data_IF_466522532818
#
_entry.id   IF_466522532818
#
_cell.length_a   1.000
_cell.length_b   1.000
_cell.length_c   1.000
_cell.angle_alpha   90.00
_cell.angle_beta   90.00
_cell.angle_gamma   90.00
#
_symmetry.space_group_name_H-M   'P 1'
#
loop_
_entity.id
_entity.type
_entity.pdbx_description
1 polymer ?
#
# COMPACT_ATOMS: atom_id res chain seq x y z
N UNK A 1 3.87 -12.72 -11.41
CA UNK A 1 3.05 -13.48 -12.43
C UNK A 1 1.67 -13.29 -12.93
N UNK A 2 1.76 -13.43 -14.27
CA UNK A 2 1.00 -13.00 -15.26
C UNK A 2 -0.51 -14.04 -15.27
N UNK A 3 -1.85 -12.50 -15.34
CA UNK A 3 -3.05 -13.33 -15.06
C UNK A 3 -3.95 -13.72 -16.14
N UNK A 4 -4.40 -14.35 -16.42
CA UNK A 4 -5.42 -14.92 -17.69
C UNK A 4 -6.84 -14.34 -17.58
N UNK A 5 -7.53 -13.36 -18.66
CA UNK A 5 -8.60 -12.83 -18.67
C UNK A 5 -9.28 -12.72 -20.46
N UNK A 6 -10.29 -12.55 -20.41
CA UNK A 6 -10.87 -12.26 -21.46
C UNK A 6 -10.48 -10.75 -21.55
N UNK A 7 -10.18 -10.29 -23.06
CA UNK A 7 -10.27 -8.55 -23.15
C UNK A 7 -11.51 -8.35 -23.10
N UNK A 8 -12.65 -8.32 -23.42
CA UNK A 8 -14.17 -8.13 -22.65
C UNK A 8 -14.05 -7.67 -21.49
N UNK A 9 -13.42 -8.65 -20.32
CA UNK A 9 -13.44 -8.66 -18.73
C UNK A 9 -12.80 -7.31 -18.61
N UNK A 10 -11.39 -7.47 -18.67
CA UNK A 10 -10.42 -6.77 -18.79
C UNK A 10 -10.46 -5.22 -18.87
N UNK A 11 -10.94 -5.25 -19.93
CA UNK A 11 -11.82 -3.43 -20.54
C UNK A 11 -12.85 -3.05 -19.80
N UNK A 12 -13.56 -4.15 -19.18
CA UNK A 12 -14.90 -3.45 -17.96
C UNK A 12 -14.24 -3.56 -16.58
N UNK A 13 -13.30 -3.83 -16.09
CA UNK A 13 -13.03 -3.99 -14.53
C UNK A 13 -12.13 -3.03 -14.07
N UNK A 14 -13.71 -2.37 -13.19
CA UNK A 14 -13.32 -1.04 -12.13
C UNK A 14 -11.71 -1.08 -11.96
N UNK A 15 -11.02 -0.46 -11.40
CA UNK A 15 -9.67 0.69 -11.86
C UNK A 15 -8.77 -0.21 -10.20
N UNK A 16 -10.03 -0.27 -9.04
CA UNK A 16 -9.43 -0.73 -8.05
C UNK A 16 -9.10 -2.61 -8.08
N UNK A 17 -10.28 -3.20 -8.32
CA UNK A 17 -10.53 -4.46 -9.20
C UNK A 17 -9.48 -5.05 -9.96
N UNK A 18 -9.78 -4.22 -10.88
CA UNK A 18 -8.10 -4.58 -12.24
C UNK A 18 -6.45 -4.57 -11.39
N UNK A 19 -6.37 -3.82 -10.53
CA UNK A 19 -4.96 -3.55 -9.32
C UNK A 19 -5.11 -5.06 -8.78
N UNK A 20 -6.08 -5.21 -8.08
CA UNK A 20 -6.02 -6.10 -7.52
C UNK A 20 -6.05 -7.80 -7.92
N UNK A 21 -6.73 -7.92 -8.67
CA UNK A 21 -6.77 -9.07 -9.49
C UNK A 21 -5.26 -9.30 -10.63
N UNK A 22 -4.69 -8.53 -10.91
CA UNK A 22 -3.02 -8.35 -11.37
C UNK A 22 -2.39 -9.22 -10.06
N UNK A 23 -2.62 -8.66 -9.19
CA UNK A 23 -1.27 -9.04 -8.14
C UNK A 23 -2.03 -10.01 -6.83
N UNK A 24 -3.26 -10.70 -7.18
CA UNK A 24 -3.95 -11.57 -5.84
C UNK A 24 -3.09 -12.52 -5.55
N UNK A 25 -2.54 -13.31 -6.65
CA UNK A 25 -1.80 -14.43 -6.68
C UNK A 25 -0.80 -14.97 -5.91
N UNK A 26 -0.22 -13.51 -6.72
CA UNK A 26 1.18 -12.96 -5.79
C UNK A 26 1.03 -12.55 -4.44
N UNK A 27 0.44 -11.73 -3.56
CA UNK A 27 -0.10 -11.56 -2.40
C UNK A 27 -0.73 -12.47 -1.49
N UNK A 28 -0.94 -13.65 -2.11
CA UNK A 28 -2.11 -14.56 -1.73
C UNK A 28 -0.82 -15.62 -1.26
N UNK A 29 0.14 -15.80 -2.12
CA UNK A 29 1.18 -16.74 -2.10
C UNK A 29 2.34 -16.63 -1.30
N UNK A 30 2.45 -14.77 -1.06
CA UNK A 30 3.99 -14.30 -0.35
C UNK A 30 2.65 -13.96 1.84
N UNK A 31 1.57 -14.46 2.03
CA UNK A 31 0.88 -14.21 3.24
C UNK A 31 1.17 -14.99 3.84
N UNK A 32 1.64 -14.96 5.13
CA UNK A 32 1.94 -15.56 6.45
C UNK A 32 3.29 -16.09 5.91
N UNK A 33 4.09 -16.31 5.00
CA UNK A 33 4.98 -17.08 4.34
C UNK A 33 6.57 -16.02 5.53
N UNK A 34 7.47 -16.64 5.59
CA UNK A 34 8.92 -15.98 6.24
C UNK A 34 9.35 -14.96 5.18
N UNK A 35 10.32 -14.03 5.86
CA UNK A 35 10.85 -12.91 5.03
C UNK A 35 11.72 -13.39 3.50
N UNK A 36 11.95 -14.25 3.92
CA UNK A 36 13.05 -15.29 2.27
C UNK A 36 11.80 -15.90 1.40
N UNK A 37 10.59 -16.54 1.96
CA UNK A 37 10.17 -16.82 0.72
C UNK A 37 9.55 -15.74 0.42
N UNK A 38 9.14 -14.14 1.11
CA UNK A 38 8.55 -12.92 0.75
C UNK A 38 9.45 -12.17 -0.26
N UNK A 39 10.39 -12.10 0.07
CA UNK A 39 11.75 -11.74 -0.79
C UNK A 39 12.25 -12.09 -2.54
N UNK A 40 12.51 -13.61 -1.82
CA UNK A 40 12.40 -14.61 -3.65
C UNK A 40 11.39 -14.70 -4.62
N UNK A 41 10.01 -14.36 -4.06
CA UNK A 41 8.32 -13.72 -4.94
C UNK A 41 8.52 -13.13 -5.09
N UNK A 42 8.87 -11.68 -4.70
CA UNK A 42 8.91 -9.96 -4.71
C UNK A 42 10.09 -9.96 -6.16
N UNK A 43 11.36 -10.87 -6.25
CA UNK A 43 12.22 -10.79 -6.75
C UNK A 43 11.99 -10.97 -8.12
N UNK A 44 10.88 -11.76 -8.38
CA UNK A 44 10.69 -12.39 -9.92
C UNK A 44 9.35 -11.98 -10.68
N UNK A 45 8.99 -10.77 -9.82
CA UNK A 45 8.24 -9.64 -10.71
C UNK A 45 8.94 -8.78 -11.50
N UNK A 46 8.34 -8.29 -12.13
CA UNK A 46 8.84 -6.84 -13.29
C UNK A 46 8.61 -5.46 -11.90
N UNK A 47 9.10 -4.89 -12.24
CA UNK A 47 9.25 -3.56 -11.43
C UNK A 47 8.30 -3.08 -11.23
N UNK A 48 7.01 -3.03 -12.76
CA UNK A 48 5.60 -2.86 -11.72
C UNK A 48 4.70 -3.51 -11.82
N UNK A 49 4.72 -5.00 -11.69
CA UNK A 49 4.24 -5.56 -10.69
C UNK A 49 4.63 -5.30 -9.32
N UNK A 50 5.93 -5.44 -9.35
CA UNK A 50 6.05 -5.32 -7.71
C UNK A 50 5.47 -3.69 -7.29
N UNK A 51 5.55 -3.09 -7.71
CA UNK A 51 5.12 -1.58 -7.39
C UNK A 51 3.62 -1.67 -7.41
N UNK A 52 3.12 -1.82 -7.71
CA UNK A 52 1.57 -2.43 -7.90
C UNK A 52 1.35 -3.54 -6.82
N UNK A 53 2.16 -4.49 -6.31
CA UNK A 53 1.90 -5.28 -5.25
C UNK A 53 2.16 -4.33 -3.80
N UNK A 54 3.49 -3.63 -3.61
CA UNK A 54 3.74 -2.76 -2.49
C UNK A 54 2.75 -1.45 -2.54
N UNK A 55 1.98 -1.20 -3.06
CA UNK A 55 0.57 0.37 -3.01
C UNK A 55 -0.31 -1.01 -2.53
N UNK A 56 -0.42 -2.35 -2.82
CA UNK A 56 -1.18 -2.70 -2.42
C UNK A 56 -1.59 -3.51 -0.76
N UNK A 57 -0.26 -3.82 -0.81
CA UNK A 57 0.59 -3.91 0.74
C UNK A 57 0.16 -3.35 1.48
N UNK A 58 0.38 -1.54 0.82
CA UNK A 58 0.28 -0.62 1.63
C UNK A 58 -1.38 -0.04 1.92
N UNK A 59 -2.22 -0.57 0.95
CA UNK A 59 -3.72 -0.21 0.60
C UNK A 59 -4.79 -0.55 1.45
N UNK A 60 -4.30 -2.50 1.53
CA UNK A 60 -5.27 -3.47 1.86
C UNK A 60 -4.76 -3.58 3.75
N UNK A 61 -4.06 -3.17 4.08
CA UNK A 61 -3.52 -2.97 5.70
C UNK A 61 -3.90 -1.39 6.08
N UNK A 62 -4.28 -0.52 5.10
CA UNK A 62 -4.20 0.41 6.02
C UNK A 62 -5.68 1.21 6.06
N UNK A 63 -6.30 0.48 4.86
CA UNK A 63 -7.93 1.50 4.39
C UNK A 63 -8.83 0.54 5.38
N UNK A 64 -8.79 -0.81 6.25
CA UNK A 64 -9.98 -0.82 7.23
C UNK A 64 -10.14 0.30 8.20
N UNK A 65 -9.73 0.95 8.73
CA UNK A 65 -9.37 1.97 9.89
C UNK A 65 -8.62 3.02 9.86
N UNK A 66 -9.17 4.06 10.59
CA UNK A 66 -7.69 5.35 11.04
C UNK A 66 -6.51 4.34 11.92
N UNK A 67 -7.14 3.65 12.42
CA UNK A 67 -6.38 2.68 13.63
C UNK A 67 -5.50 2.03 12.56
N UNK A 68 -6.32 1.18 12.22
CA UNK A 68 -5.36 -0.22 10.83
C UNK A 68 -4.36 1.09 10.50
N UNK A 69 -4.61 2.10 10.01
CA UNK A 69 -3.86 3.15 9.07
C UNK A 69 -3.01 3.64 9.64
N UNK A 70 -2.94 4.27 11.17
CA UNK A 70 -1.51 4.46 12.41
C UNK A 70 -0.76 3.71 12.27
N UNK A 71 -1.66 1.98 12.99
CA UNK A 71 -0.78 0.87 13.59
C UNK A 71 0.34 0.40 12.09
N UNK A 72 -0.17 0.72 11.06
CA UNK A 72 0.69 0.11 9.50
C UNK A 72 1.31 0.91 8.97
N UNK A 73 1.30 2.23 9.38
CA UNK A 73 2.40 2.78 8.95
C UNK A 73 3.39 2.60 10.37
N UNK A 74 3.53 2.62 10.49
CA UNK A 74 4.61 2.35 12.53
C UNK A 74 4.88 1.35 12.11
N UNK A 75 4.34 0.07 11.45
CA UNK A 75 4.80 -1.26 11.08
C UNK A 75 5.67 -1.13 9.83
N UNK A 76 5.22 -0.27 8.87
CA UNK A 76 6.30 -0.38 7.74
C UNK A 76 7.24 0.43 7.86
N UNK A 77 7.37 1.70 8.97
CA UNK A 77 8.34 2.27 9.06
C UNK A 77 9.51 1.49 10.07
N UNK A 78 8.76 0.60 10.93
CA UNK A 78 9.60 -0.72 12.19
C UNK A 78 10.13 -1.50 11.23
N UNK A 79 9.81 -1.92 10.05
CA UNK A 79 10.26 -3.24 9.09
C UNK A 79 10.81 -2.92 8.55
N UNK A 80 12.20 -3.45 8.44
CA UNK A 80 13.43 -3.29 7.63
C UNK A 80 12.79 -3.40 5.81
N UNK A 81 13.20 -1.90 5.06
CA UNK A 81 12.56 -2.24 3.71
C UNK A 81 10.97 -2.00 3.54
N UNK A 82 10.73 -2.27 3.78
CA UNK A 82 8.85 -1.94 3.88
C UNK A 82 8.44 -0.38 3.53
N UNK A 83 8.75 0.12 4.20
CA UNK A 83 8.78 1.79 4.16
C UNK A 83 9.45 2.18 2.54
N UNK A 84 10.46 1.60 2.05
CA UNK A 84 10.79 1.75 0.67
C UNK A 84 11.00 1.22 -0.17
N UNK A 85 10.17 0.12 -0.16
CA UNK A 85 9.11 -0.74 -0.87
C UNK A 85 7.86 -0.25 -1.35
N UNK A 86 7.14 0.31 -0.53
CA UNK A 86 6.15 1.06 -0.71
C UNK A 86 6.26 2.41 -1.26
N UNK A 87 7.16 3.22 -0.67
CA UNK A 87 7.12 4.47 -1.09
C UNK A 87 7.84 4.30 -2.64
N UNK A 88 8.64 3.78 -3.37
CA UNK A 88 9.40 3.21 -4.40
C UNK A 88 8.33 2.91 -5.43
N UNK A 89 7.73 1.81 -4.87
CA UNK A 89 6.30 1.49 -6.07
C UNK A 89 5.07 2.55 -5.55
N UNK A 90 5.35 3.69 -4.94
CA UNK A 90 3.80 4.63 -5.66
C UNK A 90 4.54 5.60 -6.86
N UNK A 91 5.98 5.81 -6.21
CA UNK A 91 7.04 6.90 -6.88
C UNK A 91 7.22 6.19 -8.58
N UNK A 92 6.85 4.73 -8.67
CA UNK A 92 6.69 4.01 -10.23
C UNK A 92 5.66 4.54 -11.06
N UNK A 93 4.58 4.92 -10.31
CA UNK A 93 3.19 5.08 -10.70
C UNK A 93 3.25 6.66 -11.06
N UNK A 94 4.19 7.55 -10.76
CA UNK A 94 4.35 9.29 -10.30
C UNK A 94 2.89 9.92 -9.18
N UNK A 95 2.86 8.88 -8.54
CA UNK A 95 1.66 9.48 -7.57
C UNK A 95 2.62 10.19 -6.14
N UNK A 96 2.64 11.55 -6.73
CA UNK A 96 3.43 12.60 -5.88
C UNK A 96 2.33 13.00 -4.49
N UNK A 97 1.08 13.01 -4.94
CA UNK A 97 -0.02 13.29 -3.39
C UNK A 97 -0.02 11.99 -2.44
N UNK A 98 0.06 10.91 -3.14
CA UNK A 98 0.19 9.91 -2.35
C UNK A 98 1.47 9.94 -1.13
N UNK A 99 2.75 10.02 -2.20
CA UNK A 99 4.04 10.44 -1.20
C UNK A 99 3.94 11.70 -0.56
N UNK A 100 3.23 12.66 -0.69
CA UNK A 100 3.52 13.58 0.21
C UNK A 100 2.42 13.15 1.44
N UNK A 101 1.30 12.66 1.24
CA UNK A 101 0.82 12.20 2.33
C UNK A 101 1.34 10.91 3.43
N UNK A 102 1.79 10.17 2.23
CA UNK A 102 2.81 9.32 3.47
C UNK A 102 4.23 9.86 4.22
N UNK A 103 4.34 10.74 3.57
CA UNK A 103 5.82 11.33 4.89
C UNK A 103 4.94 12.24 5.93
N UNK A 104 4.26 12.89 5.21
CA UNK A 104 3.48 13.61 6.38
C UNK A 104 2.63 12.95 7.62
N UNK A 105 2.10 11.58 7.59
CA UNK A 105 1.54 10.64 8.48
C UNK A 105 2.93 10.01 9.28
N UNK A 106 4.00 9.78 8.48
CA UNK A 106 5.20 9.53 8.73
C UNK A 106 5.71 10.03 9.78
N UNK A 107 5.70 11.36 9.63
CA UNK A 107 6.24 12.53 10.75
C UNK A 107 5.27 12.87 11.89
N UNK A 108 3.96 12.48 11.42
CA UNK A 108 2.74 12.55 12.67
C UNK A 108 3.34 11.09 14.05
N UNK A 109 3.59 9.99 12.96
CA UNK A 109 3.83 8.70 13.83
C UNK A 109 4.79 8.91 14.86
N UNK A 110 6.13 9.34 13.97
CA UNK A 110 7.44 9.55 14.76
C UNK A 110 7.19 10.98 15.67
N UNK A 111 6.90 12.33 15.41
CA UNK A 111 6.19 13.08 16.52
C UNK A 111 5.72 12.29 17.49
N UNK A 112 4.95 11.40 17.26
CA UNK A 112 3.95 10.87 18.51
C UNK A 112 5.05 10.21 19.16
N UNK A 113 5.78 9.47 18.96
CA UNK A 113 7.08 8.12 19.66
C UNK A 113 7.91 9.42 20.37
N UNK A 114 8.58 10.21 19.47
CA UNK A 114 9.44 11.04 20.18
C UNK A 114 8.76 12.23 21.80
N UNK A 115 7.14 12.50 21.58
CA UNK A 115 6.58 12.53 22.94
C UNK A 115 6.10 11.79 23.81
N UNK A 116 6.07 10.51 23.33
CA UNK A 116 6.02 9.73 24.48
C UNK A 116 6.83 8.49 25.21
N UNK A 117 8.28 9.46 24.68
CA UNK A 117 9.40 8.25 24.44
C UNK A 117 9.58 6.82 24.15
N UNK A 118 8.14 6.32 23.33
CA UNK A 118 8.55 4.82 22.77
C UNK A 118 8.93 4.65 21.42
N UNK A 119 9.20 3.64 21.06
CA UNK A 119 9.34 2.98 19.81
C UNK A 119 8.79 2.85 18.94
N UNK A 120 8.72 2.44 17.64
CA UNK A 120 7.70 1.98 16.78
C UNK A 120 7.26 1.12 16.78
N UNK A 121 7.66 -0.02 17.71
CA UNK A 121 7.72 -1.50 18.13
C UNK A 121 6.56 -1.37 18.89
N UNK A 122 6.41 -0.01 19.84
CA UNK A 122 5.54 0.03 21.20
C UNK A 122 4.18 1.02 20.22
N UNK A 123 4.06 1.26 19.54
CA UNK A 123 3.01 2.42 18.70
C UNK A 123 1.74 0.93 18.71
N UNK A 124 0.64 0.94 19.27
CA UNK A 124 -0.38 0.31 19.44
C UNK A 124 -1.96 1.27 18.68
N UNK A 125 -2.95 0.75 18.25
CA UNK A 125 -3.78 1.07 17.85
C UNK A 125 -4.64 1.69 18.00
N UNK A 126 -4.39 0.77 19.62
CA UNK A 126 -5.22 1.61 20.90
C UNK A 126 -4.90 3.10 21.49
N UNK A 127 -3.50 3.56 21.19
CA UNK A 127 -3.49 4.80 21.32
C UNK A 127 -4.27 5.31 20.85
N UNK A 128 -5.05 5.53 20.05
CA UNK A 128 -5.73 6.34 19.09
C UNK A 128 -7.10 6.75 20.72
N UNK A 129 -7.67 5.84 21.51
CA UNK A 129 -7.87 5.99 22.15
C UNK A 129 -8.13 7.06 23.36
N UNK A 130 -7.14 6.77 23.80
CA UNK A 130 -6.37 7.72 24.93
C UNK A 130 -5.70 9.16 24.60
N UNK A 131 -5.45 9.11 23.34
CA UNK A 131 -5.01 10.65 22.97
C UNK A 131 -5.98 11.16 22.07
N UNK A 132 -6.50 12.39 22.25
CA UNK A 132 -7.91 12.99 21.18
C UNK A 132 -7.21 13.54 20.16
N UNK A 133 -6.28 14.52 20.91
CA UNK A 133 -5.55 15.04 19.39
C UNK A 133 -4.69 14.42 18.62
N UNK A 134 -4.33 13.26 18.94
CA UNK A 134 -3.06 12.46 18.12
C UNK A 134 -4.71 11.77 17.07
N UNK A 135 -5.60 10.99 18.10
CA UNK A 135 -6.88 10.56 17.30
C UNK A 135 -8.17 11.67 15.69
N UNK A 136 -7.67 12.70 16.09
CA UNK A 136 -8.14 14.16 15.29
C UNK A 136 -7.10 13.86 14.50
N UNK A 137 -5.92 14.06 14.21
CA UNK A 137 -4.50 14.07 13.56
C UNK A 137 -4.46 13.11 12.36
N UNK A 138 -5.04 11.45 13.44
CA UNK A 138 -4.76 10.55 12.45
C UNK A 138 -5.88 10.59 11.49
N UNK A 139 -7.02 11.08 11.66
CA UNK A 139 -8.33 10.97 11.47
C UNK A 139 -8.46 11.55 9.86
N UNK A 140 -7.44 12.79 10.09
CA UNK A 140 -7.55 13.62 9.08
C UNK A 140 -7.12 13.02 7.79
N UNK A 141 -5.56 12.47 8.35
CA UNK A 141 -4.54 12.19 7.29
C UNK A 141 -5.12 10.33 6.63
N UNK A 142 -5.95 9.87 6.90
CA UNK A 142 -6.57 8.39 6.96
C UNK A 142 -8.00 9.15 6.03
N UNK A 143 -8.87 10.33 6.44
CA UNK A 143 -9.71 10.88 5.32
C UNK A 143 -8.66 11.08 3.96
N UNK A 144 -7.88 11.86 4.27
CA UNK A 144 -6.94 12.17 2.85
C UNK A 144 -6.72 11.02 2.06
N UNK A 145 -5.90 9.73 2.85
CA UNK A 145 -5.57 8.44 2.37
C UNK A 145 -6.37 8.22 1.70
N UNK A 146 -8.03 7.63 1.91
CA UNK A 146 -8.94 7.11 1.17
C UNK A 146 -9.41 8.08 -0.15
N UNK A 147 -9.14 9.46 0.20
CA UNK A 147 -9.40 10.12 -0.83
C UNK A 147 -8.04 10.20 -1.83
N UNK A 148 -6.88 10.01 -2.15
CA UNK A 148 -5.61 10.12 -2.73
C UNK A 148 -5.65 8.29 -3.54
N UNK A 149 -6.30 7.49 -2.49
CA UNK A 149 -6.12 6.20 -3.16
C UNK A 149 -6.94 6.16 -4.04
N UNK A 150 -8.07 6.51 -4.18
CA UNK A 150 -8.96 6.59 -5.24
C UNK A 150 -7.93 7.25 -6.54
N UNK A 151 -7.42 7.64 -6.69
CA UNK A 151 -6.56 8.56 -7.81
C UNK A 151 -5.38 7.64 -7.63
N UNK A 152 -4.69 6.89 -6.66
CA UNK A 152 -3.71 6.02 -6.96
C UNK A 152 -3.86 4.71 -7.71
N UNK A 153 -5.18 4.41 -7.49
CA UNK A 153 -6.25 3.00 -8.24
C UNK A 153 -6.31 3.36 -9.22
N UNK A 154 -6.69 4.65 -9.97
CA UNK A 154 -6.75 4.87 -11.45
C UNK A 154 -5.58 5.22 -11.94
N UNK A 155 -4.09 5.69 -11.28
CA UNK A 155 -3.15 6.06 -12.21
C UNK A 155 -2.59 4.34 -12.32
N UNK A 156 -2.64 3.19 -11.08
CA UNK A 156 -2.33 1.69 -11.61
C UNK A 156 -2.92 1.11 -12.49
N UNK A 157 -3.91 1.65 -12.56
CA UNK A 157 -5.16 1.12 -13.61
C UNK A 157 -4.89 1.41 -14.77
N UNK A 158 -4.36 2.92 -14.96
CA UNK A 158 -4.34 3.39 -16.78
C UNK A 158 -2.79 2.65 -17.03
N UNK A 159 -1.56 2.43 -16.15
CA UNK A 159 -0.69 1.96 -16.57
C UNK A 159 -1.09 0.32 -16.95
N UNK A 160 -1.75 -0.17 -15.95
CA UNK A 160 -2.14 -1.55 -16.49
C UNK A 160 -2.64 -1.95 -18.26
N UNK A 161 -3.49 -1.05 -18.26
CA UNK A 161 -4.19 -1.00 -19.76
C UNK A 161 -3.29 -0.53 -20.49
N UNK A 162 -2.54 0.32 -20.49
CA UNK A 162 -1.60 0.87 -21.26
C UNK A 162 -0.31 -0.32 -21.74
N UNK A 163 0.12 -1.37 -20.33
CA UNK A 163 0.86 -2.04 -21.02
C UNK A 163 0.14 -3.81 -20.07
N UNK A 164 -0.52 -3.95 -20.85
CA UNK A 164 -1.34 -5.82 -20.78
C UNK A 164 -0.50 -6.24 -20.25
N UNK A 165 0.33 -6.43 -21.36
CA UNK A 165 1.51 -7.85 -21.30
C UNK A 165 2.24 -8.18 -20.10
N UNK A 166 2.11 -7.05 -19.65
CA UNK A 166 3.00 -7.11 -18.45
C UNK A 166 2.25 -7.66 -17.04
N UNK A 167 1.13 -8.19 -16.78
CA UNK A 167 0.37 -7.96 -15.74
C UNK A 167 -0.38 -9.18 -16.30
N UNK A 168 -0.99 -9.21 -17.45
CA UNK A 168 -2.12 -10.18 -17.91
C UNK A 168 -1.93 -10.28 -18.84
N UNK A 169 -2.60 -11.76 -19.76
CA UNK A 169 -2.17 -12.38 -20.61
C UNK A 169 -3.90 -12.68 -21.28
N UNK A 170 -3.96 -11.98 -22.11
CA UNK A 170 -5.01 -11.74 -22.71
C UNK A 170 -6.03 -12.49 -23.98
N UNK A 171 -6.77 -13.32 -23.80
CA UNK A 171 -7.65 -14.22 -24.66
C UNK A 171 -8.74 -13.61 -25.11
#
# INVERSE_FOLDING_TARGET
MIVTMTREKFDRLEDERLGWLCVEQTLMFVRGRDAKVKKQAMGQLSDAQRAACMFRVLYDHAKPSAAEYYGWIAHLLDTPGYWDGVTSGIRFFTDEDMLMLLEESKAAVEAECRHRGITLQQVSMSDLDANEELNRKINGLYERFLAVSEQSHTRIANYIRSNPSTFVHLT
#
